data_IF_320589461117
#
_entry.id   IF_320589461117
#
_cell.length_a   1.000
_cell.length_b   1.000
_cell.length_c   1.000
_cell.angle_alpha   90.00
_cell.angle_beta   90.00
_cell.angle_gamma   90.00
#
_symmetry.space_group_name_H-M   'P 1'
#
loop_
_entity.id
_entity.type
_entity.pdbx_description
1 polymer ?
#
# COMPACT_ATOMS: atom_id res chain seq x y z
N UNK A 1 9.49 -13.06 5.46
CA UNK A 1 9.87 -14.05 4.36
C UNK A 1 9.72 -13.39 2.89
N UNK A 2 10.20 -13.78 1.63
CA UNK A 2 10.02 -13.65 0.32
C UNK A 2 10.32 -15.11 -0.39
N UNK A 3 9.38 -15.79 -1.26
CA UNK A 3 9.79 -16.94 -1.76
C UNK A 3 9.67 -16.78 -2.98
N UNK A 4 10.84 -17.22 -4.06
CA UNK A 4 10.34 -17.55 -5.46
C UNK A 4 10.95 -18.99 -6.23
N UNK A 5 10.38 -19.22 -7.20
CA UNK A 5 10.61 -20.70 -7.52
C UNK A 5 10.70 -21.56 -6.80
N UNK A 6 9.98 -21.58 -5.88
CA UNK A 6 8.83 -22.86 -4.90
C UNK A 6 8.43 -23.54 -5.33
N UNK A 7 8.09 -24.67 -5.13
CA UNK A 7 6.65 -25.54 -5.26
C UNK A 7 5.24 -24.73 -4.53
N UNK A 8 4.57 -25.36 -4.24
CA UNK A 8 3.05 -24.96 -3.51
C UNK A 8 3.29 -25.44 -2.27
N UNK A 9 3.70 -26.63 -2.42
CA UNK A 9 3.98 -27.56 -0.91
C UNK A 9 4.45 -25.94 0.00
N UNK A 10 6.03 -25.86 -0.84
CA UNK A 10 6.82 -25.23 0.59
C UNK A 10 6.25 -23.89 0.47
N UNK A 11 5.64 -23.52 -0.59
CA UNK A 11 5.30 -22.24 -0.37
C UNK A 11 4.19 -22.18 1.36
N UNK A 12 3.32 -22.68 0.99
CA UNK A 12 2.06 -22.98 2.03
C UNK A 12 2.55 -23.57 3.15
N UNK A 13 3.67 -24.20 3.47
CA UNK A 13 4.16 -24.52 4.59
C UNK A 13 5.21 -23.45 5.17
N UNK A 14 5.75 -22.87 4.71
CA UNK A 14 6.69 -21.72 5.04
C UNK A 14 6.00 -20.72 4.95
N UNK A 15 4.52 -20.38 4.71
CA UNK A 15 3.79 -19.23 5.22
C UNK A 15 2.68 -20.35 6.71
N UNK A 16 2.51 -21.14 6.69
CA UNK A 16 1.75 -20.76 7.93
C UNK A 16 3.22 -20.98 9.44
N UNK A 17 4.08 -21.16 8.89
CA UNK A 17 5.33 -21.32 9.41
C UNK A 17 5.63 -19.41 10.14
N UNK A 18 5.59 -18.81 9.10
CA UNK A 18 5.37 -17.37 9.09
C UNK A 18 4.26 -16.68 9.95
N UNK A 19 3.32 -17.11 9.70
CA UNK A 19 2.14 -16.96 10.00
C UNK A 19 1.85 -16.85 11.61
N UNK A 20 1.90 -18.18 12.05
CA UNK A 20 2.25 -18.31 13.71
C UNK A 20 3.35 -17.76 13.80
N UNK A 21 4.63 -17.08 14.02
CA UNK A 21 6.00 -16.20 14.67
C UNK A 21 5.15 -14.81 14.22
N UNK A 22 4.00 -14.42 13.31
CA UNK A 22 4.17 -13.12 13.11
C UNK A 22 5.36 -12.53 11.99
N UNK A 23 5.53 -13.20 11.27
CA UNK A 23 6.38 -12.70 10.38
C UNK A 23 5.77 -12.48 8.75
N UNK A 24 6.06 -11.14 8.32
CA UNK A 24 5.11 -11.41 7.14
C UNK A 24 6.13 -11.55 6.15
N UNK A 25 4.65 -12.57 4.94
CA UNK A 25 5.22 -13.26 4.50
C UNK A 25 4.96 -12.64 2.54
N UNK A 26 5.54 -12.99 1.85
CA UNK A 26 5.51 -12.46 0.73
C UNK A 26 5.88 -14.30 -0.40
N UNK A 27 5.24 -14.31 -1.81
CA UNK A 27 5.80 -15.32 -2.43
C UNK A 27 5.40 -14.94 -3.97
N UNK A 28 6.03 -15.02 -5.07
CA UNK A 28 5.51 -14.95 -6.14
C UNK A 28 6.42 -15.40 -7.71
N UNK A 29 6.41 -15.70 -8.57
CA UNK A 29 7.19 -16.17 -9.88
C UNK A 29 6.23 -15.87 -11.00
N UNK A 30 7.40 -15.92 -11.83
CA UNK A 30 7.07 -15.28 -13.78
C UNK A 30 6.85 -16.99 -14.31
N UNK A 31 5.80 -16.85 -15.15
CA UNK A 31 6.36 -18.00 -16.13
C UNK A 31 5.51 -16.99 -17.56
N UNK A 32 6.44 -17.02 -18.12
CA UNK A 32 6.96 -16.16 -19.58
C UNK A 32 5.92 -14.93 -19.57
N UNK A 33 5.42 -14.28 -19.90
CA UNK A 33 4.70 -12.70 -20.02
C UNK A 33 3.83 -12.59 -18.88
N UNK A 34 3.49 -13.75 -18.56
CA UNK A 34 2.90 -13.88 -17.43
C UNK A 34 3.05 -14.00 -15.59
N UNK A 35 3.34 -13.44 -14.46
CA UNK A 35 3.74 -13.06 -12.97
C UNK A 35 2.44 -13.14 -12.00
N UNK A 36 2.64 -13.70 -10.89
CA UNK A 36 1.87 -13.39 -9.87
C UNK A 36 2.64 -12.58 -8.63
N UNK A 37 2.10 -12.38 -7.70
CA UNK A 37 2.29 -11.89 -6.27
C UNK A 37 1.27 -12.30 -5.40
N UNK A 38 1.56 -12.51 -4.15
CA UNK A 38 1.35 -13.27 -2.97
C UNK A 38 1.65 -12.55 -1.92
N UNK A 39 0.92 -11.79 -0.91
CA UNK A 39 1.17 -11.37 0.50
C UNK A 39 0.31 -11.97 1.65
N UNK A 40 0.88 -12.25 2.95
CA UNK A 40 0.23 -12.55 3.67
C UNK A 40 0.98 -11.91 5.06
N UNK A 41 0.15 -11.01 5.67
CA UNK A 41 0.61 -10.11 6.76
C UNK A 41 0.31 -10.28 7.86
N UNK A 42 -0.36 -11.11 8.16
CA UNK A 42 -1.72 -11.39 9.49
C UNK A 42 -2.03 -10.45 9.71
N UNK A 43 -2.28 -9.45 10.72
CA UNK A 43 -2.03 -8.61 11.52
C UNK A 43 -1.47 -7.68 10.79
N UNK A 44 -1.34 -6.46 10.09
CA UNK A 44 -1.12 -5.19 9.95
C UNK A 44 -1.37 -3.66 9.82
N UNK A 45 -1.02 -3.27 10.49
CA UNK A 45 -1.12 -1.34 10.44
C UNK A 45 -0.72 -0.94 9.68
N UNK A 46 -0.47 -0.26 8.90
CA UNK A 46 -0.30 1.29 7.92
C UNK A 46 -0.57 2.11 8.04
N UNK A 47 0.50 3.42 7.79
CA UNK A 47 -0.05 4.85 8.02
C UNK A 47 -0.54 5.07 6.31
N UNK A 48 -1.75 5.67 5.98
CA UNK A 48 -1.85 5.97 4.53
C UNK A 48 -2.16 7.36 4.85
N UNK A 49 -1.28 8.26 3.90
CA UNK A 49 -1.43 9.74 3.80
C UNK A 49 -2.46 9.86 2.81
N UNK A 50 -3.50 10.67 3.42
CA UNK A 50 -5.08 11.24 2.16
C UNK A 50 -4.18 12.73 1.39
N UNK A 51 -4.59 12.85 0.58
CA UNK A 51 -4.16 14.30 -0.04
C UNK A 51 -5.78 14.68 0.29
N UNK A 52 -5.28 16.19 1.44
CA UNK A 52 -6.64 16.72 1.17
C UNK A 52 -7.27 17.44 -0.43
N UNK A 53 -8.71 17.13 -0.47
CA UNK A 53 -8.93 17.05 -1.84
C UNK A 53 -9.22 18.79 -1.74
N UNK A 54 -8.69 19.66 -2.33
CA UNK A 54 -8.81 20.76 -2.12
C UNK A 54 -10.50 21.46 -2.90
N UNK A 55 -11.48 21.98 -1.85
CA UNK A 55 -12.53 22.64 -1.74
C UNK A 55 -11.95 23.80 -2.93
N UNK A 56 -12.57 23.53 -4.06
CA UNK A 56 -12.65 25.02 -5.01
C UNK A 56 -14.30 25.49 -4.35
N UNK A 57 -13.52 26.30 -3.62
CA UNK A 57 -14.60 27.55 -3.18
C UNK A 57 -15.36 28.03 -4.82
N UNK A 58 -16.61 27.34 -4.65
CA UNK A 58 -17.50 27.95 -6.14
C UNK A 58 -18.00 29.52 -5.77
N UNK A 59 -16.94 30.34 -5.46
CA UNK A 59 -17.09 31.64 -4.94
C UNK A 59 -16.32 32.53 -4.74
N UNK A 60 -15.96 33.08 -6.05
CA UNK A 60 -15.50 34.62 -5.73
C UNK A 60 -15.18 34.87 -6.97
N UNK A 61 -14.99 35.71 -8.13
CA UNK A 61 -14.76 36.18 -9.06
C UNK A 61 -13.31 36.98 -9.53
N UNK A 62 -12.77 36.92 -10.32
CA UNK A 62 -12.06 38.34 -10.93
C UNK A 62 -10.76 38.18 -10.10
N UNK A 63 -9.45 38.60 -10.97
CA UNK A 63 -7.74 39.05 -10.90
C UNK A 63 -6.92 37.88 -11.12
N UNK A 64 -5.84 38.37 -11.81
CA UNK A 64 -4.13 37.73 -12.10
C UNK A 64 -3.52 38.22 -10.76
N UNK A 65 -3.56 37.59 -9.41
CA UNK A 65 -1.83 37.41 -8.99
C UNK A 65 -1.85 36.04 -8.18
N UNK A 66 -0.82 35.63 -8.98
CA UNK A 66 0.33 34.50 -8.62
C UNK A 66 -0.13 33.82 -7.47
N UNK A 67 -0.93 32.95 -6.77
CA UNK A 67 -1.01 32.33 -5.68
C UNK A 67 -0.52 31.39 -5.77
N UNK A 68 0.90 31.07 -5.54
CA UNK A 68 1.38 30.05 -4.88
C UNK A 68 0.18 29.46 -4.01
N UNK A 69 0.18 28.45 -4.92
CA UNK A 69 -0.86 27.25 -4.21
C UNK A 69 -0.10 27.22 -2.72
N UNK A 70 -0.93 27.07 -1.65
CA UNK A 70 -0.14 26.41 -0.38
C UNK A 70 -0.49 25.36 -0.30
N UNK A 71 0.40 24.81 -0.61
CA UNK A 71 0.40 22.65 -0.82
C UNK A 71 0.20 23.25 0.95
N UNK A 72 -1.25 22.63 1.37
CA UNK A 72 -1.41 22.06 2.92
C UNK A 72 -1.03 20.98 3.21
N UNK A 73 0.11 20.45 4.16
CA UNK A 73 0.70 19.10 4.32
C UNK A 73 -0.28 18.12 4.29
N UNK A 74 0.06 17.18 3.49
CA UNK A 74 -0.92 15.99 3.40
C UNK A 74 -1.19 15.39 5.00
N UNK A 75 -2.89 15.09 5.01
CA UNK A 75 -2.79 14.36 6.80
C UNK A 75 -2.89 13.30 6.76
N UNK A 76 -2.33 12.77 7.66
CA UNK A 76 -1.53 10.58 7.97
C UNK A 76 -2.72 10.19 8.93
N UNK A 77 -3.55 9.19 8.03
CA UNK A 77 -4.49 8.39 9.05
C UNK A 77 -3.78 7.35 9.07
N UNK A 78 -3.89 6.72 10.57
CA UNK A 78 -3.73 5.26 10.63
C UNK A 78 -5.08 4.12 10.26
N UNK A 79 -4.23 3.04 9.56
CA UNK A 79 -5.33 2.01 9.43
C UNK A 79 -4.82 1.32 9.79
N UNK A 80 -5.83 0.09 10.64
CA UNK A 80 -5.84 -1.28 11.36
C UNK A 80 -6.85 -2.02 10.50
N UNK A 81 -6.46 -2.87 10.12
CA UNK A 81 -7.29 -4.04 8.71
C UNK A 81 -7.20 -5.52 9.43
#
# INVERSE_FOLDING_TARGET
>A
VCLTCCSRESMVRINQICHKSGVKFFTGDVFGYHGFMFADLGHHDFVEEKAKVAKVSSGLEDGPEAKRARLEPPETTMVKK
#
